data_IF_586761743170
#
_entry.id   IF_586761743170
#
_cell.length_a   1.000
_cell.length_b   1.000
_cell.length_c   1.000
_cell.angle_alpha   90.00
_cell.angle_beta   90.00
_cell.angle_gamma   90.00
#
_symmetry.space_group_name_H-M   'P 1'
#
loop_
_entity.id
_entity.type
_entity.pdbx_description
1 polymer ?
#
# COMPACT_ATOMS: atom_id res chain seq x y z
N UNK A 1 8.42 6.45 9.03
CA UNK A 1 7.13 7.39 8.85
C UNK A 1 6.55 7.14 7.56
N UNK A 2 5.17 7.56 7.16
CA UNK A 2 4.76 7.84 5.83
C UNK A 2 4.21 9.03 5.65
N UNK A 3 3.89 9.33 4.70
CA UNK A 3 3.42 11.27 4.41
C UNK A 3 1.82 10.57 4.30
N UNK A 4 1.19 11.54 5.43
CA UNK A 4 0.12 11.92 5.61
C UNK A 4 -1.12 12.44 4.33
N UNK A 5 -1.61 10.92 3.50
CA UNK A 5 -2.52 11.09 2.51
C UNK A 5 -3.39 10.15 2.52
N UNK A 6 -4.34 10.48 2.21
CA UNK A 6 -5.30 9.09 1.61
C UNK A 6 -5.09 7.92 0.98
N UNK A 7 -4.60 8.91 -0.26
CA UNK A 7 -4.08 7.91 -1.27
C UNK A 7 -2.64 7.55 -1.31
N UNK A 8 -2.15 6.39 -1.20
CA UNK A 8 -0.35 5.87 -1.76
C UNK A 8 0.27 7.13 -2.71
N UNK A 9 1.33 7.30 -2.78
CA UNK A 9 1.81 7.87 -3.68
C UNK A 9 1.98 7.91 -4.91
N UNK A 10 1.31 9.10 -5.44
CA UNK A 10 0.66 9.25 -6.78
C UNK A 10 2.27 9.24 -7.70
N UNK A 11 3.45 9.14 -7.37
CA UNK A 11 4.30 9.72 -7.94
C UNK A 11 5.31 8.03 -8.16
N UNK A 12 4.71 7.02 -7.30
CA UNK A 12 5.52 5.44 -7.40
C UNK A 12 3.87 4.80 -8.14
N UNK A 13 3.34 5.68 -8.78
CA UNK A 13 2.01 4.69 -9.45
C UNK A 13 2.34 3.51 -10.28
N UNK A 14 2.11 2.75 -10.93
CA UNK A 14 2.10 1.66 -11.47
C UNK A 14 4.01 0.74 -11.43
N UNK A 15 4.52 1.17 -10.25
CA UNK A 15 5.49 0.55 -10.32
C UNK A 15 5.59 -0.80 -9.08
N UNK A 16 5.76 -1.71 -9.60
CA UNK A 16 6.10 -3.12 -9.26
C UNK A 16 7.00 -3.10 -7.74
N UNK A 17 7.18 -3.74 -6.89
CA UNK A 17 7.65 -4.12 -5.85
C UNK A 17 8.90 -4.23 -6.37
N UNK A 18 9.41 -5.18 -7.44
CA UNK A 18 11.09 -4.85 -8.00
C UNK A 18 11.13 -3.80 -8.90
N UNK A 19 10.72 -2.84 -9.06
CA UNK A 19 10.96 -1.84 -9.42
C UNK A 19 11.44 -0.76 -8.66
N UNK A 20 10.36 -0.39 -7.35
CA UNK A 20 10.61 -0.04 -6.28
C UNK A 20 11.97 -0.42 -5.72
N UNK A 21 12.39 -1.75 -5.61
CA UNK A 21 13.49 -2.41 -5.15
C UNK A 21 15.13 -1.54 -5.68
N UNK A 22 14.87 -1.98 -6.99
CA UNK A 22 15.76 -0.87 -8.28
C UNK A 22 16.00 0.17 -8.07
N UNK A 23 14.80 0.99 -7.92
CA UNK A 23 15.01 2.42 -6.86
C UNK A 23 15.42 2.91 -6.09
N UNK A 24 15.99 1.22 -5.08
CA UNK A 24 15.92 1.68 -3.56
C UNK A 24 14.75 2.11 -2.72
N UNK A 25 13.89 2.53 -3.07
CA UNK A 25 12.64 3.12 -2.39
C UNK A 25 11.51 2.57 -1.13
N UNK A 26 11.88 2.34 -0.05
CA UNK A 26 11.72 1.35 0.77
C UNK A 26 10.61 1.74 1.45
N UNK A 27 9.36 0.56 0.96
CA UNK A 27 7.95 0.88 1.08
C UNK A 27 7.47 0.63 2.31
N UNK A 28 5.98 0.88 2.52
CA UNK A 28 5.62 0.32 3.88
C UNK A 28 5.20 -1.19 3.88
N UNK A 29 5.49 -1.78 4.81
CA UNK A 29 4.97 -3.25 5.24
C UNK A 29 3.51 -3.19 5.32
N UNK A 30 2.57 -4.52 5.78
CA UNK A 30 1.74 -4.83 5.57
C UNK A 30 0.98 -4.10 6.67
N UNK A 31 1.94 -4.58 7.98
CA UNK A 31 1.52 -4.23 9.34
C UNK A 31 1.53 -2.51 9.66
N UNK A 32 2.86 -1.86 8.88
CA UNK A 32 2.49 -0.75 9.06
C UNK A 32 1.02 -0.03 8.71
N UNK A 33 0.98 -0.33 7.71
CA UNK A 33 -0.21 0.16 6.38
C UNK A 33 -1.38 -0.33 7.24
N UNK A 34 -1.80 -1.39 7.76
CA UNK A 34 -2.89 -1.69 9.12
C UNK A 34 -3.00 -1.11 10.21
N UNK A 35 -2.01 -0.52 10.59
CA UNK A 35 -1.76 0.17 12.21
C UNK A 35 -2.20 1.59 11.55
N UNK A 36 -1.68 2.05 10.20
CA UNK A 36 -1.67 3.38 9.87
C UNK A 36 -3.57 3.65 9.42
N UNK A 37 -4.14 2.63 8.96
CA UNK A 37 -5.09 2.16 8.77
C UNK A 37 -6.13 3.01 10.35
N UNK A 38 -5.89 1.66 11.15
CA UNK A 38 -6.40 1.84 12.33
C UNK A 38 -6.30 3.58 13.26
N UNK A 39 -5.52 4.40 13.12
CA UNK A 39 -5.19 5.07 13.60
C UNK A 39 -5.65 6.47 12.78
N UNK A 40 -5.95 6.15 11.50
CA UNK A 40 -6.39 7.83 10.60
C UNK A 40 -8.24 7.46 10.58
N UNK A 41 -8.61 6.01 10.81
CA UNK A 41 -9.85 5.51 10.70
C UNK A 41 -10.47 6.31 12.34
N UNK A 42 -9.41 6.64 13.12
CA UNK A 42 -9.69 6.67 15.04
C UNK A 42 -9.71 7.83 15.00
N UNK A 43 -9.13 8.84 14.39
CA UNK A 43 -8.68 10.45 14.33
C UNK A 43 -9.86 11.13 13.81
N UNK A 44 -9.90 10.33 12.30
CA UNK A 44 -10.66 10.74 11.01
C UNK A 44 -12.29 10.43 11.13
N UNK A 45 -12.43 8.97 11.42
CA UNK A 45 -14.13 8.48 11.30
C UNK A 45 -13.81 7.98 9.26
N UNK A 46 -12.53 8.33 8.71
CA UNK A 46 -12.46 8.07 6.82
C UNK A 46 -11.83 6.95 7.38
N UNK A 47 -11.58 6.37 5.85
CA UNK A 47 -10.43 5.04 5.52
C UNK A 47 -9.87 6.14 4.55
N UNK A 48 -8.61 5.03 4.61
CA UNK A 48 -7.62 4.88 3.39
C UNK A 48 -7.44 4.60 2.15
N UNK A 49 -6.93 4.91 1.36
CA UNK A 49 -6.92 4.05 -0.06
C UNK A 49 -7.86 3.55 -0.85
N UNK A 50 -8.81 4.86 -0.49
CA UNK A 50 -10.81 4.23 -2.00
C UNK A 50 -10.71 3.98 -2.89
N UNK A 51 -9.48 4.98 -3.60
CA UNK A 51 -9.71 4.72 -5.09
C UNK A 51 -8.47 4.03 -5.73
N UNK A 52 -7.61 3.47 -5.14
CA UNK A 52 -6.20 2.62 -5.50
C UNK A 52 -5.90 1.49 -4.50
N UNK A 53 -4.80 0.93 -4.66
CA UNK A 53 -4.46 0.00 -3.97
C UNK A 53 -3.05 0.48 -3.55
N UNK A 54 -2.69 0.26 -1.74
CA UNK A 54 -1.23 0.56 -1.46
C UNK A 54 -0.64 -0.98 -1.64
N UNK A 55 0.21 -1.05 -2.64
CA UNK A 55 0.98 -1.96 -2.82
C UNK A 55 2.31 -1.92 -1.12
N UNK A 56 1.84 -2.79 -0.43
CA UNK A 56 3.22 -3.29 0.38
C UNK A 56 4.16 -3.45 -0.04
N UNK A 57 5.13 -2.73 -0.74
CA UNK A 57 6.88 -3.61 -1.15
C UNK A 57 7.66 -3.92 -0.12
N UNK A 58 7.44 -3.38 1.12
CA UNK A 58 8.13 -3.79 2.61
C UNK A 58 7.67 -5.28 3.15
N UNK A 59 6.77 -5.69 2.69
CA UNK A 59 6.28 -7.31 3.06
C UNK A 59 6.32 -8.12 1.60
N UNK A 60 7.25 -9.67 2.01
CA UNK A 60 6.42 -10.65 0.97
C UNK A 60 6.10 -11.99 2.04
N UNK A 61 5.32 -12.02 1.08
CA UNK A 61 4.67 -13.81 1.50
C UNK A 61 5.71 -14.62 1.42
N UNK A 62 5.52 -16.18 1.82
CA UNK A 62 6.51 -17.02 1.38
C UNK A 62 6.98 -17.33 0.45
N UNK A 63 6.04 -17.20 -0.65
CA UNK A 63 6.23 -17.74 -2.44
C UNK A 63 6.41 -16.22 -2.86
N UNK A 64 6.98 -14.95 -2.21
CA UNK A 64 7.78 -13.89 -3.09
C UNK A 64 6.57 -12.82 -2.92
N UNK A 65 4.95 -13.38 -2.92
CA UNK A 65 4.13 -12.33 -3.14
C UNK A 65 3.81 -11.06 -2.59
N UNK A 66 3.80 -10.07 -2.93
CA UNK A 66 3.12 -8.64 -2.17
C UNK A 66 1.89 -8.24 -1.89
N UNK A 67 1.64 -7.91 -0.59
CA UNK A 67 0.41 -7.83 -0.68
C UNK A 67 0.05 -6.37 -0.91
N UNK A 68 -1.17 -6.34 -1.32
CA UNK A 68 -1.78 -5.12 -1.87
C UNK A 68 -2.71 -4.68 -1.10
N UNK A 69 -2.95 -3.42 -0.09
CA UNK A 69 -4.68 -2.92 1.01
C UNK A 69 -5.16 -1.71 0.01
N UNK A 70 -6.41 -1.95 0.19
CA UNK A 70 -7.14 -0.77 -0.04
C UNK A 70 -8.35 -0.99 0.69
N UNK A 71 -9.49 0.10 0.62
CA UNK A 71 -10.57 -0.05 1.55
C UNK A 71 -11.58 -0.16 0.60
N UNK A 72 -12.35 -0.78 0.53
CA UNK A 72 -13.21 -1.66 -0.46
C UNK A 72 -14.79 -1.18 0.18
N UNK A 73 -15.72 0.33 -0.48
CA UNK A 73 -16.41 0.67 0.32
C UNK A 73 -17.70 -0.16 -0.21
N UNK A 74 -17.82 -0.91 -1.19
CA UNK A 74 -19.00 -1.81 -1.32
C UNK A 74 -19.19 -3.26 -0.23
N UNK A 75 -18.39 -3.32 0.52
CA UNK A 75 -18.06 -4.63 1.67
C UNK A 75 -17.75 -4.15 2.64
N UNK A 76 -17.89 -2.67 2.80
CA UNK A 76 -17.32 -1.99 4.59
C UNK A 76 -16.58 -2.33 4.65
N UNK A 77 -15.28 -2.95 4.03
CA UNK A 77 -14.30 -4.01 4.70
C UNK A 77 -13.09 -3.15 4.02
N UNK A 78 -11.95 -4.13 4.91
CA UNK A 78 -10.44 -3.16 4.44
C UNK A 78 -10.05 -4.95 3.41
N UNK A 79 -9.52 -4.78 2.14
CA UNK A 79 -9.53 -5.81 0.94
C UNK A 79 -7.90 -6.25 1.29
N UNK A 80 -7.42 -7.29 1.05
CA UNK A 80 -5.74 -7.97 1.39
C UNK A 80 -5.75 -8.17 0.32
N UNK A 81 -5.07 -7.93 -1.23
CA UNK A 81 -4.73 -8.81 -2.40
C UNK A 81 -3.55 -9.20 -2.21
N UNK A 82 -2.85 -9.85 -3.03
CA UNK A 82 -1.36 -10.28 -2.93
C UNK A 82 -1.03 -10.40 -4.49
N UNK A 83 0.20 -9.74 -4.96
CA UNK A 83 0.68 -9.16 -6.28
C UNK A 83 2.24 -10.27 -6.62
N UNK A 84 2.23 -10.92 -7.49
CA UNK A 84 3.54 -11.29 -7.77
C UNK A 84 4.33 -9.99 -7.69
N UNK A 85 5.71 -10.14 -7.58
CA UNK A 85 6.94 -9.28 -7.23
C UNK A 85 6.85 -8.03 -8.04
N UNK A 86 6.88 -8.94 -9.54
CA UNK A 86 7.09 -7.70 -10.85
C UNK A 86 5.80 -7.31 -11.23
N UNK A 87 4.68 -7.67 -10.71
CA UNK A 87 3.37 -6.82 -11.01
C UNK A 87 3.31 -4.92 -11.11
N UNK A 88 2.70 -4.60 -11.83
CA UNK A 88 2.81 -3.12 -12.15
C UNK A 88 1.37 -3.00 -12.43
N UNK A 89 0.35 -2.12 -12.06
CA UNK A 89 -0.95 -1.53 -12.76
C UNK A 89 -0.88 -0.41 -12.12
N UNK A 90 -2.19 -0.04 -13.16
CA UNK A 90 -2.45 1.90 -12.54
C UNK A 90 -2.94 2.10 -11.60
N UNK A 91 -3.74 0.66 -11.34
CA UNK A 91 -3.95 1.07 -9.73
C UNK A 91 -3.33 0.74 -8.12
N UNK A 92 -2.10 0.15 -8.98
CA UNK A 92 -1.31 0.17 -7.52
C UNK A 92 -0.43 1.07 -7.19
N UNK A 93 -0.39 1.62 -6.01
CA UNK A 93 0.47 2.81 -5.97
C UNK A 93 1.46 2.36 -4.80
N UNK A 94 2.99 2.51 -4.00
CA UNK A 94 3.57 2.21 -3.04
C UNK A 94 3.05 3.69 -1.86
N UNK A 95 3.71 3.48 -0.56
CA UNK A 95 3.84 4.44 0.17
C UNK A 95 5.11 4.16 0.96
N UNK A 96 6.07 5.17 0.02
CA UNK A 96 7.67 5.31 0.54
C UNK A 96 7.81 5.28 2.29
N UNK A 97 8.11 4.60 2.90
CA UNK A 97 8.78 4.99 4.18
C UNK A 97 9.90 6.05 4.17
N UNK A 98 9.65 7.08 4.57
CA UNK A 98 10.62 8.55 4.73
C UNK A 98 11.03 7.84 6.78
N UNK A 99 12.28 8.38 7.08
CA UNK A 99 12.76 8.87 8.29
C UNK A 99 13.00 10.18 8.18
#
# INVERSE_FOLDING_TARGET
MVRERVEADKELKNRSANDLGGMKIPGITFTERAIYELKYHDETGKHLDIQNITLCSGSRGSVGRVPGVYWFSYCSGMNVNCYGPSRARDCLRAREVVS
#
